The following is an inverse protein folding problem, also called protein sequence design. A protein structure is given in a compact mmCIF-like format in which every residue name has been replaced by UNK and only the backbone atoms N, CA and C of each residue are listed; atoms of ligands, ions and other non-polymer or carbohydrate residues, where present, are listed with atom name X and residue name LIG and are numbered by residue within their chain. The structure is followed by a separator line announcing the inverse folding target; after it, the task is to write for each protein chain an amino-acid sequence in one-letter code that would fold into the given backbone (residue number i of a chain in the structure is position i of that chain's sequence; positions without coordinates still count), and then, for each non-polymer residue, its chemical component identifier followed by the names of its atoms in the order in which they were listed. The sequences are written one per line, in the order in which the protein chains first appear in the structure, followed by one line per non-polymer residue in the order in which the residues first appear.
data_IF_969323935164
#
_entry.id   IF_969323935164
#
_cell.length_a   1.000
_cell.length_b   1.000
_cell.length_c   1.000
_cell.angle_alpha   90.00
_cell.angle_beta   90.00
_cell.angle_gamma   90.00
#
_symmetry.space_group_name_H-M   'P 1'
#
loop_
_entity.id
_entity.type
_entity.pdbx_description
1 polymer ?
#
# COMPACT_ATOMS: atom_id res chain seq x y z
N UNK A 1 12.38 6.19 13.29
CA UNK A 1 11.36 5.96 13.86
C UNK A 1 10.68 4.64 14.17
N UNK A 2 10.09 4.07 15.01
CA UNK A 2 9.69 3.00 15.66
C UNK A 2 9.16 2.00 14.23
N UNK A 3 9.24 0.55 14.56
CA UNK A 3 8.92 -0.58 13.97
C UNK A 3 7.04 -0.25 13.88
N UNK A 4 6.50 -0.01 14.55
CA UNK A 4 5.01 0.41 15.17
C UNK A 4 4.63 1.98 13.48
N UNK A 5 5.76 2.43 13.42
CA UNK A 5 5.65 3.61 12.79
C UNK A 5 6.13 3.25 11.06
N UNK A 6 6.44 2.16 11.32
CA UNK A 6 6.80 1.56 10.13
C UNK A 6 5.56 0.58 9.40
N UNK A 7 5.08 -0.05 10.17
CA UNK A 7 3.34 -0.99 9.74
C UNK A 7 2.56 0.29 9.87
N UNK A 8 2.52 1.53 10.37
CA UNK A 8 1.03 2.50 9.83
C UNK A 8 1.04 3.01 9.29
N UNK A 9 2.82 3.59 8.34
CA UNK A 9 3.04 4.12 7.41
C UNK A 9 2.39 2.88 6.03
N UNK A 10 2.72 1.62 5.98
CA UNK A 10 2.72 0.43 5.07
C UNK A 10 1.35 0.45 5.13
N UNK A 11 -0.08 0.43 6.01
CA UNK A 11 -1.26 0.06 6.45
C UNK A 11 -1.75 1.26 5.68
N UNK A 12 -1.69 2.71 5.63
CA UNK A 12 -1.68 3.78 5.06
C UNK A 12 -1.89 3.17 3.77
N UNK A 13 -0.40 3.55 3.45
CA UNK A 13 0.00 3.21 1.75
C UNK A 13 -1.14 2.22 1.32
N UNK A 14 -1.64 0.96 1.35
CA UNK A 14 -2.23 -0.05 1.04
C UNK A 14 -3.71 0.59 1.05
N UNK A 15 -4.27 1.48 2.13
CA UNK A 15 -5.25 1.52 2.28
C UNK A 15 -5.79 2.73 1.36
N UNK A 16 -4.89 3.54 0.56
CA UNK A 16 -4.94 5.00 -0.11
C UNK A 16 -5.10 3.94 -2.13
N UNK A 17 -4.43 3.12 -1.52
CA UNK A 17 -4.38 2.47 -3.44
C UNK A 17 -5.34 1.58 -3.74
N UNK A 18 -6.11 1.26 -2.15
CA UNK A 18 -7.36 0.28 -2.32
C UNK A 18 -8.91 1.31 -2.61
N UNK A 19 -8.65 2.69 -1.89
CA UNK A 19 -9.46 3.39 -2.00
C UNK A 19 -9.45 4.12 -3.60
N UNK A 20 -8.54 4.64 -3.93
CA UNK A 20 -8.19 4.67 -5.37
C UNK A 20 -8.55 3.92 -6.22
N UNK A 21 -8.74 2.62 -6.18
CA UNK A 21 -8.88 1.24 -7.29
C UNK A 21 -10.77 1.34 -7.40
N UNK A 22 -11.21 1.24 -6.08
CA UNK A 22 -12.46 1.01 -5.74
C UNK A 22 -12.89 2.26 -6.03
N UNK A 23 -12.76 3.70 -6.27
CA UNK A 23 -13.37 4.79 -6.59
C UNK A 23 -13.43 4.45 -8.09
N UNK A 24 -11.90 4.57 -8.52
CA UNK A 24 -11.83 4.19 -10.25
C UNK A 24 -12.60 3.05 -10.88
N UNK A 25 -13.48 2.18 -10.13
CA UNK A 25 -14.19 1.19 -10.47
C UNK A 25 -15.30 1.45 -9.90
N UNK A 26 -15.99 1.57 -8.97
CA UNK A 26 -17.02 2.32 -8.63
C UNK A 26 -17.61 3.84 -9.51
N UNK A 27 -16.90 4.51 -10.14
CA UNK A 27 -16.80 5.87 -10.78
C UNK A 27 -16.99 5.66 -12.05
N UNK A 28 -16.05 4.57 -13.02
CA UNK A 28 -15.84 4.24 -14.12
C UNK A 28 -14.79 5.19 -14.34
N UNK A 29 -13.83 5.80 -13.24
CA UNK A 29 -12.51 6.88 -13.61
C UNK A 29 -11.28 5.72 -14.59
N UNK A 30 -10.81 6.57 -15.07
CA UNK A 30 -9.42 6.02 -15.70
C UNK A 30 -8.21 6.60 -14.65
N UNK A 31 -7.11 5.77 -14.05
CA UNK A 31 -6.10 6.06 -13.71
C UNK A 31 -5.09 6.47 -14.53
N UNK A 32 -4.22 7.05 -15.01
CA UNK A 32 -3.16 7.22 -15.61
C UNK A 32 -2.07 6.25 -15.51
N UNK A 33 -1.45 5.70 -16.50
CA UNK A 33 -0.18 5.23 -16.09
C UNK A 33 0.89 5.33 -15.15
N UNK A 34 1.10 6.67 -15.31
CA UNK A 34 1.91 7.01 -14.07
C UNK A 34 1.15 6.91 -12.93
N UNK A 35 -0.33 7.10 -12.15
CA UNK A 35 -1.16 6.92 -11.17
C UNK A 35 -0.77 5.40 -10.78
N UNK A 36 -0.98 4.68 -11.92
CA UNK A 36 -0.73 3.08 -11.71
C UNK A 36 0.51 2.60 -11.51
N UNK A 37 1.60 3.60 -12.33
CA UNK A 37 2.78 3.21 -11.20
C UNK A 37 2.97 3.16 -9.97
N UNK A 38 2.30 4.73 -9.56
CA UNK A 38 2.49 5.25 -8.13
C UNK A 38 1.80 4.11 -6.71
N UNK A 39 0.48 3.91 -7.72
CA UNK A 39 -0.15 2.84 -6.96
C UNK A 39 0.56 1.24 -6.46
N UNK A 40 1.44 1.04 -7.71
CA UNK A 40 1.99 -0.16 -7.63
C UNK A 40 3.29 -0.17 -6.72
N UNK A 41 3.71 1.00 -6.67
CA UNK A 41 5.20 1.34 -5.89
C UNK A 41 4.79 1.44 -4.36
N UNK A 42 3.62 1.98 -4.19
CA UNK A 42 2.89 2.15 -2.83
C UNK A 42 2.54 0.44 -2.44
N UNK A 43 2.13 -0.49 -3.18
CA UNK A 43 1.67 -1.35 -2.89
C UNK A 43 3.12 -2.61 -2.58
N UNK A 44 3.77 -2.22 -2.97
CA UNK A 44 5.32 -2.86 -3.32
C UNK A 44 6.11 -2.96 -1.80
N UNK A 45 5.96 -1.36 -1.70
CA UNK A 45 6.66 -1.08 -0.49
C UNK A 45 5.72 -1.40 0.88
N UNK A 46 4.59 -1.23 0.96
CA UNK A 46 3.96 -1.87 2.18
C UNK A 46 3.85 -3.33 1.93
N UNK A 47 3.67 -3.82 1.42
CA UNK A 47 3.65 -5.69 1.37
C UNK A 47 4.89 -5.62 1.54
N UNK A 48 6.13 -5.75 1.13
CA UNK A 48 7.55 -5.73 1.93
C UNK A 48 7.86 -5.27 3.23
N UNK A 49 7.14 -4.16 3.53
CA UNK A 49 6.99 -4.03 5.44
C UNK A 49 6.12 -4.89 6.09
N UNK A 50 5.20 -5.55 5.96
CA UNK A 50 4.22 -6.27 6.28
C UNK A 50 5.09 -7.66 6.34
N UNK A 51 5.57 -8.29 4.99
CA UNK A 51 6.79 -9.21 4.88
C UNK A 51 8.22 -9.38 5.59
N UNK A 52 8.81 -8.35 5.80
CA UNK A 52 9.65 -7.69 6.75
C UNK A 52 9.13 -8.25 8.59
N UNK A 53 7.83 -7.85 8.83
CA UNK A 53 7.35 -8.12 10.37
C UNK A 53 7.02 -8.75 10.34
N UNK A 54 6.37 -9.75 9.33
CA UNK A 54 5.90 -11.32 10.00
C UNK A 54 7.31 -12.05 9.52
N UNK A 55 8.42 -12.10 9.35
CA UNK A 55 9.72 -12.61 9.21
C UNK A 55 10.35 -12.44 10.24
N UNK A 56 9.98 -11.19 11.11
CA UNK A 56 11.08 -10.43 12.28
C UNK A 56 10.57 -11.09 13.47
N UNK A 57 9.40 -11.36 13.47
CA UNK A 57 8.23 -11.80 14.88
C UNK A 57 8.75 -12.88 15.45
N UNK A 58 9.57 -13.73 16.37
CA UNK A 58 9.97 -14.42 16.91
C UNK A 58 8.37 -15.26 17.12
N UNK A 59 8.09 -16.91 16.97
CA UNK A 59 7.13 -17.21 17.14
C UNK A 59 6.81 -17.58 18.74
#
# INVERSE_FOLDING_TARGET
MSELSRLDRAATNITEVKRQLLDAAAFGKHLTPEQLENAAGKLDEGLRIYTENLRGRPR
#
